data_IF_975857663928
#
_entry.id   IF_975857663928
#
_cell.length_a   1.000
_cell.length_b   1.000
_cell.length_c   1.000
_cell.angle_alpha   90.00
_cell.angle_beta   90.00
_cell.angle_gamma   90.00
#
_symmetry.space_group_name_H-M   'P 1'
#
loop_
_entity.id
_entity.type
_entity.pdbx_description
1 polymer ?
#
# COMPACT_ATOMS: atom_id res chain seq x y z
N UNK A 1 -14.70 -5.23 -0.68
CA UNK A 1 -13.81 -6.41 -0.80
C UNK A 1 -12.80 -6.09 0.48
N UNK A 2 -11.91 -5.44 0.62
CA UNK A 2 -11.35 -5.22 2.81
C UNK A 2 -12.97 -4.96 3.42
N UNK A 3 -12.34 -5.30 4.30
CA UNK A 3 -13.23 -4.93 5.85
C UNK A 3 -12.87 -5.18 6.80
N UNK A 4 -12.43 -4.33 7.62
CA UNK A 4 -12.24 -4.09 9.14
C UNK A 4 -13.58 -3.36 10.10
N UNK A 5 -13.43 -4.44 11.01
CA UNK A 5 -14.47 -3.93 12.08
C UNK A 5 -13.82 -3.58 13.40
N UNK A 6 -14.18 -2.58 14.19
CA UNK A 6 -13.66 -2.72 15.83
C UNK A 6 -12.80 -3.15 16.10
N UNK A 7 -11.66 -3.20 15.01
CA UNK A 7 -9.69 -3.59 15.02
C UNK A 7 -9.46 -2.50 16.14
N UNK A 8 -8.32 -3.51 16.71
CA UNK A 8 -7.86 -2.93 18.11
C UNK A 8 -6.19 -3.90 18.06
N UNK A 9 -5.04 -3.03 17.56
CA UNK A 9 -4.08 -3.70 17.91
C UNK A 9 -2.83 -3.21 18.37
N UNK A 10 -1.66 -3.46 18.35
CA UNK A 10 -0.54 -2.26 18.86
C UNK A 10 0.71 -3.87 18.74
N UNK A 11 2.07 -3.28 19.96
CA UNK A 11 3.04 -4.14 20.09
C UNK A 11 3.24 -4.25 21.42
N UNK A 12 3.06 -5.51 21.67
CA UNK A 12 3.60 -6.37 23.29
C UNK A 12 2.43 -5.50 24.27
N UNK A 13 2.90 -4.28 24.87
CA UNK A 13 1.42 -4.09 25.89
C UNK A 13 1.03 -2.51 25.41
N UNK A 14 1.83 -2.14 24.38
CA UNK A 14 1.29 -0.61 23.73
C UNK A 14 0.18 -1.03 22.39
N UNK A 15 -0.67 0.17 22.73
CA UNK A 15 -2.20 -0.10 21.97
C UNK A 15 -1.69 1.38 21.10
N UNK A 16 -1.65 0.50 19.74
CA UNK A 16 -1.59 1.77 18.61
C UNK A 16 -2.91 1.86 17.41
N UNK A 17 -3.53 1.18 17.48
CA UNK A 17 -5.17 1.61 17.12
C UNK A 17 -6.30 1.11 17.76
N UNK A 18 -6.87 1.61 17.95
CA UNK A 18 -8.22 1.55 19.10
C UNK A 18 -10.00 1.79 17.95
N UNK A 19 -10.31 0.57 18.18
CA UNK A 19 -11.98 0.20 17.00
C UNK A 19 -11.70 0.71 15.67
N UNK A 20 -11.06 0.43 15.10
CA UNK A 20 -10.40 0.72 13.84
C UNK A 20 -12.18 0.40 12.51
N UNK A 21 -12.75 0.78 12.33
CA UNK A 21 -13.33 0.40 11.10
C UNK A 21 -13.27 1.14 9.57
N UNK A 22 -13.37 -0.01 8.93
CA UNK A 22 -12.66 0.80 7.60
C UNK A 22 -13.28 -0.37 6.44
N UNK A 23 -13.38 0.28 4.89
CA UNK A 23 -13.99 -0.55 4.37
C UNK A 23 -12.95 -0.07 2.82
N UNK A 24 -12.75 -0.95 1.85
CA UNK A 24 -12.09 -0.71 0.68
C UNK A 24 -13.42 -1.81 -0.27
N UNK A 25 -13.66 -0.86 -1.22
CA UNK A 25 -14.03 -1.32 -2.67
C UNK A 25 -13.34 -2.27 -3.27
N UNK A 26 -13.67 -3.08 -4.18
CA UNK A 26 -13.15 -3.39 -5.09
C UNK A 26 -13.19 -2.38 -6.45
N UNK A 27 -11.65 -2.50 -7.21
CA UNK A 27 -11.32 -1.25 -8.19
C UNK A 27 -11.28 0.11 -7.29
N UNK A 28 -11.58 -0.27 -5.89
CA UNK A 28 -10.98 1.43 -5.37
C UNK A 28 -9.71 1.78 -5.21
N UNK A 29 -9.42 3.22 -5.18
CA UNK A 29 -8.07 3.50 -4.35
C UNK A 29 -8.53 4.73 -3.12
N UNK A 30 -8.41 4.10 -1.84
CA UNK A 30 -8.50 4.47 -0.56
C UNK A 30 -6.99 5.01 0.02
N UNK A 31 -7.13 6.53 0.72
CA UNK A 31 -6.22 7.02 1.45
C UNK A 31 -6.28 6.88 2.65
N UNK A 32 -5.61 6.69 3.72
CA UNK A 32 -5.57 6.55 4.88
C UNK A 32 -4.30 7.82 5.22
N UNK A 33 -4.45 9.00 5.65
CA UNK A 33 -4.16 10.03 5.88
C UNK A 33 -3.97 10.29 7.48
N UNK A 34 -2.70 10.75 7.99
CA UNK A 34 -3.13 11.13 9.47
C UNK A 34 -1.13 11.53 9.43
N UNK A 35 -0.79 11.95 10.95
CA UNK A 35 0.36 12.52 10.87
C UNK A 35 1.36 11.17 11.41
N UNK A 36 2.52 11.46 11.57
CA UNK A 36 3.48 10.28 12.07
C UNK A 36 3.13 9.82 13.61
N UNK A 37 3.34 8.50 13.84
CA UNK A 37 2.68 7.73 14.79
C UNK A 37 1.17 7.88 14.95
N UNK A 38 0.42 7.98 14.51
CA UNK A 38 -0.96 7.83 14.08
C UNK A 38 -1.81 6.44 14.05
N UNK A 39 -0.60 5.68 13.97
CA UNK A 39 -0.89 4.17 13.30
C UNK A 39 -1.35 4.01 11.80
N UNK A 40 -0.64 4.34 11.06
CA UNK A 40 -1.01 4.14 9.29
C UNK A 40 0.02 3.14 9.00
N UNK A 41 1.09 2.78 9.64
CA UNK A 41 2.11 1.53 9.25
C UNK A 41 1.30 -0.11 10.38
N UNK A 42 0.88 0.46 11.37
CA UNK A 42 0.20 -0.30 12.48
C UNK A 42 -0.84 -1.16 11.52
N UNK A 43 -1.54 -0.38 11.15
CA UNK A 43 -2.53 -1.14 9.95
C UNK A 43 -2.74 -1.69 8.92
N UNK A 44 -1.49 -1.44 7.98
CA UNK A 44 -0.54 -2.01 6.94
C UNK A 44 -0.29 -3.20 7.65
N UNK A 45 0.59 -3.26 8.59
CA UNK A 45 0.89 -4.86 8.78
C UNK A 45 -0.40 -5.60 9.61
N UNK A 46 -1.33 -4.90 10.37
CA UNK A 46 -2.71 -5.83 10.71
C UNK A 46 -3.27 -6.23 9.12
N UNK A 47 -3.43 -5.92 8.43
CA UNK A 47 -4.00 -5.91 7.09
C UNK A 47 -3.28 -7.12 6.46
N UNK A 48 -1.90 -6.83 6.30
CA UNK A 48 -1.09 -7.46 6.25
C UNK A 48 -0.71 -9.11 6.86
N UNK A 49 -1.48 -8.73 7.92
CA UNK A 49 -0.99 -10.11 8.55
C UNK A 49 0.38 -9.82 9.47
N UNK A 50 0.91 -9.22 9.72
CA UNK A 50 2.04 -9.48 10.47
C UNK A 50 2.16 -8.69 11.76
N UNK A 51 0.87 -7.88 12.07
CA UNK A 51 0.60 -7.97 13.62
C UNK A 51 -0.52 -8.99 13.85
N UNK A 52 -1.19 -9.06 14.64
CA UNK A 52 -2.29 -9.51 14.87
C UNK A 52 -3.18 -9.06 15.70
N UNK A 53 -4.38 -8.91 15.57
CA UNK A 53 -4.77 -7.57 16.42
C UNK A 53 -5.23 -8.17 17.46
N UNK A 54 -5.95 -7.75 18.95
CA UNK A 54 -6.16 -7.93 20.06
C UNK A 54 -7.54 -8.11 19.71
N UNK A 55 -8.35 -7.50 19.01
CA UNK A 55 -9.89 -7.31 18.67
C UNK A 55 -10.18 -7.09 17.04
N UNK A 56 -11.56 -7.72 17.01
CA UNK A 56 -11.61 -7.11 15.71
C UNK A 56 -11.78 -8.09 14.66
N UNK A 57 -12.25 -8.19 13.25
CA UNK A 57 -11.98 -8.78 12.68
C UNK A 57 -12.01 -8.29 11.67
N UNK A 58 -10.77 -8.88 10.51
CA UNK A 58 -10.66 -8.53 9.18
C UNK A 58 -10.99 -9.65 7.84
N UNK A 59 -11.50 -8.96 7.04
CA UNK A 59 -12.17 -9.85 6.00
C UNK A 59 -11.91 -9.43 4.85
N UNK A 60 -11.14 -10.56 3.61
CA UNK A 60 -11.10 -9.99 1.93
C UNK A 60 -11.49 -10.77 1.56
N UNK A 61 -12.41 -9.96 0.61
CA UNK A 61 -13.36 -10.72 0.15
C UNK A 61 -14.50 -12.09 0.75
N UNK A 62 -14.52 -11.58 2.02
CA UNK A 62 -15.04 -12.80 2.84
C UNK A 62 -14.40 -13.36 3.96
N UNK A 63 -13.48 -13.93 3.08
CA UNK A 63 -12.22 -14.85 3.74
C UNK A 63 -11.98 -13.52 5.14
N UNK A 64 -11.82 -14.81 6.24
CA UNK A 64 -11.27 -14.09 7.26
C UNK A 64 -9.48 -13.68 7.50
N UNK A 65 -9.08 -13.00 7.16
CA UNK A 65 -7.43 -12.92 6.69
C UNK A 65 -7.01 -13.44 8.53
N UNK A 66 -7.25 -13.17 9.32
CA UNK A 66 -7.19 -13.32 10.66
C UNK A 66 -6.13 -15.12 11.01
N UNK A 67 -7.46 -16.09 10.29
CA UNK A 67 -7.16 -17.53 10.17
C UNK A 67 -6.30 -17.56 9.05
N UNK A 68 -5.50 -16.86 8.09
CA UNK A 68 -4.47 -17.06 7.38
C UNK A 68 -3.23 -16.83 7.78
N UNK A 69 -1.88 -17.92 8.02
CA UNK A 69 -0.82 -17.02 8.53
C UNK A 69 0.15 -16.23 7.18
N UNK A 70 1.32 -15.32 8.23
CA UNK A 70 1.28 -14.16 7.58
C UNK A 70 1.96 -14.59 5.91
N UNK A 71 2.67 -15.58 5.67
CA UNK A 71 3.40 -16.00 4.77
C UNK A 71 1.96 -16.71 3.63
N UNK A 72 1.12 -16.39 3.73
CA UNK A 72 -0.17 -17.44 2.64
C UNK A 72 -1.45 -16.24 2.84
N UNK A 73 -0.61 -14.90 3.45
CA UNK A 73 -1.64 -13.40 2.91
C UNK A 73 -1.59 -13.31 1.33
N UNK A 74 -0.64 -13.20 0.74
CA UNK A 74 -0.52 -13.12 -0.54
C UNK A 74 -1.73 -14.10 -1.36
N UNK A 75 -1.56 -15.31 -0.61
CA UNK A 75 -2.62 -16.10 -1.61
C UNK A 75 -4.31 -16.11 -1.21
N UNK A 76 -4.59 -14.80 -0.45
CA UNK A 76 -6.23 -13.88 -0.37
C UNK A 76 -5.91 -12.55 -1.66
N UNK A 77 -4.98 -12.32 -2.32
CA UNK A 77 -4.25 -11.19 -3.02
C UNK A 77 -4.34 -10.18 -2.58
N UNK A 78 -3.51 -9.95 -1.12
CA UNK A 78 -2.90 -9.14 -1.23
C UNK A 78 -1.58 -8.96 -0.84
N UNK A 79 -0.96 -8.10 -1.55
CA UNK A 79 0.48 -7.42 -1.50
C UNK A 79 0.59 -6.61 -1.12
N UNK A 80 1.95 -6.37 -0.20
CA UNK A 80 2.10 -5.11 0.76
C UNK A 80 3.79 -4.78 0.21
N UNK A 81 3.68 -3.37 -0.05
CA UNK A 81 4.87 -2.45 -0.29
C UNK A 81 5.15 -1.92 1.21
N UNK A 82 6.18 -2.41 1.79
CA UNK A 82 6.16 -1.72 3.50
C UNK A 82 7.19 -0.25 2.93
N UNK A 83 7.17 0.58 4.20
CA UNK A 83 8.55 1.66 3.93
C UNK A 83 10.08 1.11 3.84
N UNK A 84 10.48 1.68 3.41
CA UNK A 84 11.97 0.99 3.30
C UNK A 84 12.12 0.53 2.23
N UNK A 85 11.25 0.30 1.13
CA UNK A 85 10.77 -0.68 0.03
C UNK A 85 11.44 -2.09 0.31
N UNK A 86 12.16 -2.60 0.87
CA UNK A 86 12.49 -3.82 1.23
C UNK A 86 13.17 -4.39 0.34
N UNK A 87 13.59 -3.86 -0.72
CA UNK A 87 14.86 -4.84 -1.86
C UNK A 87 15.85 -6.14 -1.50
N UNK A 88 15.77 -6.70 -2.15
CA UNK A 88 16.93 -7.66 -1.87
C UNK A 88 18.43 -6.28 -2.78
N UNK A 89 19.15 -6.07 -2.11
CA UNK A 89 20.12 -4.97 -2.70
C UNK A 89 21.10 -5.76 -3.76
N UNK A 90 21.21 -6.75 -3.03
CA UNK A 90 22.29 -7.40 -4.33
C UNK A 90 21.81 -8.49 -4.97
N UNK A 91 20.55 -8.39 -5.38
CA UNK A 91 19.57 -9.26 -6.33
C UNK A 91 19.36 -7.94 -7.95
N UNK A 92 19.60 -8.59 -8.79
CA UNK A 92 19.13 -8.00 -9.85
C UNK A 92 17.68 -7.21 -9.92
N UNK A 93 17.43 -6.13 -10.75
CA UNK A 93 15.91 -5.44 -10.91
C UNK A 93 15.13 -6.56 -11.05
N UNK A 94 15.37 -7.86 -12.43
CA UNK A 94 14.66 -9.16 -12.76
C UNK A 94 14.63 -9.82 -11.55
N UNK A 95 15.42 -10.42 -10.98
CA UNK A 95 15.34 -11.31 -9.73
C UNK A 95 14.58 -10.93 -8.59
N UNK A 96 14.78 -9.58 -7.99
CA UNK A 96 13.79 -8.93 -7.39
C UNK A 96 12.07 -9.36 -7.52
N UNK A 97 12.06 -9.00 -9.26
CA UNK A 97 10.57 -9.16 -9.86
C UNK A 97 10.32 -10.70 -9.62
N UNK A 98 11.13 -11.70 -9.58
CA UNK A 98 10.68 -12.93 -9.67
C UNK A 98 10.71 -13.63 -8.17
N UNK A 99 11.13 -12.97 -7.23
CA UNK A 99 10.83 -12.88 -5.91
C UNK A 99 9.41 -12.81 -5.38
N UNK A 100 8.42 -11.66 -6.36
CA UNK A 100 7.18 -11.34 -6.37
C UNK A 100 6.29 -12.47 -6.99
N UNK A 101 6.90 -13.33 -7.69
CA UNK A 101 5.91 -14.38 -8.33
C UNK A 101 6.28 -15.71 -7.49
N UNK A 102 6.17 -15.82 -6.39
CA UNK A 102 6.50 -16.75 -5.77
C UNK A 102 5.58 -17.63 -5.58
N UNK A 103 4.25 -17.33 -5.72
CA UNK A 103 3.02 -18.06 -5.49
C UNK A 103 2.91 -19.19 -6.48
N UNK A 104 2.36 -19.84 -6.59
CA UNK A 104 2.02 -21.10 -8.18
C UNK A 104 1.41 -19.97 -9.00
N UNK A 105 0.00 -19.84 -8.75
CA UNK A 105 -0.53 -18.45 -9.61
C UNK A 105 0.19 -17.45 -10.61
N UNK A 106 1.03 -17.40 -9.60
CA UNK A 106 1.72 -15.99 -9.97
C UNK A 106 2.79 -16.59 -11.08
N UNK A 107 3.89 -17.58 -10.85
CA UNK A 107 4.26 -18.81 -11.80
C UNK A 107 3.74 -19.02 -12.86
N UNK A 108 2.79 -19.44 -13.11
CA UNK A 108 2.06 -19.85 -13.76
C UNK A 108 1.66 -18.74 -15.47
N UNK A 109 1.78 -17.17 -14.68
CA UNK A 109 1.40 -16.12 -15.45
C UNK A 109 2.92 -14.70 -15.28
N UNK A 110 3.68 -15.63 -15.15
CA UNK A 110 4.66 -15.06 -15.08
C UNK A 110 4.81 -14.13 -16.09
N UNK A 111 5.28 -14.35 -17.45
CA UNK A 111 5.75 -13.83 -18.33
C UNK A 111 4.71 -12.07 -18.96
N UNK A 112 3.20 -12.71 -18.84
CA UNK A 112 2.04 -11.59 -18.31
C UNK A 112 2.19 -10.71 -17.67
N UNK A 113 2.38 -10.82 -16.20
CA UNK A 113 2.50 -9.79 -15.18
C UNK A 113 3.88 -9.75 -15.09
N UNK A 114 5.30 -9.65 -15.91
CA UNK A 114 5.98 -9.18 -16.05
C UNK A 114 6.14 -8.10 -17.31
N UNK A 115 5.39 -8.95 -18.53
CA UNK A 115 5.15 -7.21 -19.80
C UNK A 115 3.94 -6.11 -18.85
N UNK A 116 2.87 -6.38 -18.20
CA UNK A 116 2.53 -5.57 -17.39
C UNK A 116 3.05 -4.64 -16.17
N UNK A 117 4.17 -4.93 -15.31
CA UNK A 117 4.72 -4.48 -14.48
C UNK A 117 6.11 -3.98 -15.42
N UNK A 118 6.45 -4.10 -16.97
CA UNK A 118 7.46 -3.51 -17.40
C UNK A 118 6.41 -2.10 -18.19
N UNK A 119 5.72 -2.40 -18.71
CA UNK A 119 4.47 -1.40 -19.43
C UNK A 119 4.63 -0.42 -18.25
N UNK A 120 3.86 -0.49 -17.37
CA UNK A 120 4.13 0.36 -15.87
C UNK A 120 5.42 1.13 -15.48
N UNK A 121 6.67 0.37 -15.65
CA UNK A 121 8.14 0.79 -15.54
C UNK A 121 8.82 0.26 -16.40
N UNK A 122 8.86 1.59 -17.54
CA UNK A 122 10.08 1.30 -19.21
C UNK A 122 10.84 1.27 -18.66
N UNK A 123 11.74 2.13 -17.12
CA UNK A 123 13.15 1.84 -16.87
C UNK A 123 13.40 0.70 -16.69
N UNK A 124 12.21 0.02 -15.64
CA UNK A 124 13.30 -1.21 -14.98
C UNK A 124 13.47 -2.21 -16.19
N UNK A 125 12.80 -2.07 -17.33
CA UNK A 125 12.66 -3.14 -18.79
C UNK A 125 14.25 -3.16 -19.03
N UNK A 126 14.64 -1.56 -18.83
CA UNK A 126 15.94 -1.26 -19.45
C UNK A 126 17.28 -1.23 -18.77
N UNK A 127 16.93 -2.22 -17.61
CA UNK A 127 17.71 -2.28 -16.14
C UNK A 127 17.57 -3.13 -15.95
N UNK A 128 17.00 -4.34 -16.31
CA UNK A 128 16.94 -5.78 -15.87
C UNK A 128 18.05 -6.37 -15.08
N UNK A 129 19.27 -6.29 -15.75
CA UNK A 129 20.46 -6.97 -15.13
C UNK A 129 20.90 -6.41 -14.11
N UNK A 130 20.44 -4.69 -13.89
CA UNK A 130 21.60 -4.25 -12.58
C UNK A 130 21.09 -4.34 -11.32
N UNK A 131 21.70 -4.39 -10.47
CA UNK A 131 21.60 -4.83 -9.17
C UNK A 131 20.65 -3.42 -8.40
N UNK A 132 19.60 -4.04 -7.54
CA UNK A 132 18.53 -2.94 -7.15
C UNK A 132 18.97 -2.25 -6.23
N UNK A 133 20.26 -2.49 -5.31
CA UNK A 133 21.13 -1.56 -4.77
C UNK A 133 21.53 -0.30 -5.51
N UNK A 134 22.48 -0.07 -6.44
CA UNK A 134 22.68 0.10 -6.99
C UNK A 134 21.44 1.90 -8.08
N UNK A 135 20.50 1.26 -7.78
CA UNK A 135 19.48 2.06 -8.31
C UNK A 135 19.19 3.74 -7.24
N UNK A 136 18.73 4.49 -7.84
CA UNK A 136 18.14 5.50 -7.13
C UNK A 136 17.29 5.46 -6.37
N UNK A 137 16.68 5.74 -4.75
CA UNK A 137 15.86 5.88 -4.25
C UNK A 137 14.37 5.71 -5.02
N UNK A 138 14.18 6.39 -6.15
CA UNK A 138 12.70 6.91 -7.00
C UNK A 138 13.20 5.02 -7.50
N UNK A 139 13.82 4.69 -8.70
CA UNK A 139 13.98 3.60 -9.06
C UNK A 139 13.78 2.28 -8.53
N UNK A 140 14.16 2.47 -6.80
CA UNK A 140 13.91 1.29 -5.98
C UNK A 140 12.49 1.12 -5.26
N UNK A 141 11.92 2.28 -5.15
CA UNK A 141 10.53 2.39 -5.22
C UNK A 141 9.65 1.71 -6.26
N UNK A 142 9.90 2.07 -7.39
CA UNK A 142 8.80 1.20 -8.36
C UNK A 142 9.71 0.11 -8.99
N UNK A 143 10.48 -0.65 -8.34
CA UNK A 143 11.03 -1.81 -8.46
C UNK A 143 9.99 -2.67 -7.07
N UNK A 144 10.04 -1.80 -6.19
CA UNK A 144 9.47 -2.64 -4.77
C UNK A 144 8.16 -2.76 -5.17
N UNK A 145 7.13 -1.52 -5.96
CA UNK A 145 6.03 -1.72 -6.37
C UNK A 145 5.93 -2.80 -7.29
N UNK A 146 6.96 -3.14 -8.33
CA UNK A 146 6.65 -3.68 -9.76
C UNK A 146 6.93 -5.34 -9.06
N UNK A 147 7.48 -5.28 -8.01
CA UNK A 147 7.89 -7.13 -6.96
C UNK A 147 6.19 -7.19 -6.56
N UNK A 148 5.51 -6.41 -6.21
CA UNK A 148 4.30 -6.47 -5.17
C UNK A 148 3.32 -6.99 -6.63
N UNK A 149 3.78 -6.11 -7.46
CA UNK A 149 2.26 -6.55 -8.51
C UNK A 149 2.50 -7.92 -9.49
N UNK A 150 3.81 -8.40 -9.00
CA UNK A 150 4.46 -9.62 -9.85
C UNK A 150 3.76 -10.39 -9.20
N UNK A 151 2.85 -10.59 -7.84
CA UNK A 151 2.29 -11.63 -7.22
C UNK A 151 0.92 -11.82 -7.73
N UNK A 152 0.42 -10.64 -8.69
CA UNK A 152 -0.83 -10.50 -9.46
C UNK A 152 -2.23 -10.03 -8.10
N UNK A 153 -2.07 -9.39 -7.71
CA UNK A 153 -2.50 -8.77 -6.04
C UNK A 153 -4.27 -8.46 -6.92
N UNK A 154 -4.77 -8.77 -5.71
CA UNK A 154 -6.43 -7.97 -6.23
C UNK A 154 -6.30 -6.70 -5.15
N UNK A 155 -5.49 -6.33 -4.10
CA UNK A 155 -5.37 -5.61 -3.52
C UNK A 155 -3.72 -5.25 -2.99
N UNK A 156 -3.54 -4.01 -3.54
CA UNK A 156 -2.33 -3.37 -3.19
C UNK A 156 -2.22 -2.99 -1.91
N UNK A 157 -1.08 -2.70 -1.03
CA UNK A 157 -0.92 -1.83 0.22
C UNK A 157 0.40 -1.10 -0.26
N UNK A 158 0.09 0.42 -0.17
CA UNK A 158 1.53 0.94 -0.25
C UNK A 158 1.74 1.90 0.81
N UNK A 159 2.66 1.13 2.27
CA UNK A 159 2.82 2.17 2.91
C UNK A 159 4.06 3.22 3.28
N UNK A 160 3.24 4.68 3.31
CA UNK A 160 4.49 5.82 2.79
C UNK A 160 5.64 5.47 1.51
N UNK A 161 4.67 5.28 0.13
CA UNK A 161 5.71 5.38 -0.46
C UNK A 161 6.27 6.38 -1.40
N UNK A 162 5.96 7.90 -0.90
CA UNK A 162 6.48 8.92 -1.44
C UNK A 162 7.81 9.24 -0.31
N UNK A 163 7.63 8.32 0.76
CA UNK A 163 8.53 9.00 1.90
C UNK A 163 10.22 9.07 1.45
N UNK A 164 10.88 10.16 1.75
CA UNK A 164 12.27 10.53 1.49
C UNK A 164 12.63 10.22 -0.07
N UNK A 165 11.99 10.77 -0.74
CA UNK A 165 12.08 10.69 -2.18
C UNK A 165 12.06 12.30 -2.68
N UNK A 166 12.63 12.89 -3.87
CA UNK A 166 12.91 14.08 -4.36
C UNK A 166 11.05 14.46 -4.75
N UNK A 167 10.89 15.70 -4.71
CA UNK A 167 9.46 16.29 -5.22
C UNK A 167 8.94 15.58 -6.48
N UNK A 168 9.92 15.39 -7.69
CA UNK A 168 9.58 15.05 -9.25
C UNK A 168 9.11 13.52 -8.92
N UNK A 169 9.89 12.95 -8.11
CA UNK A 169 9.87 11.29 -8.27
C UNK A 169 8.53 11.27 -7.09
N UNK A 170 8.19 11.95 -6.14
CA UNK A 170 7.08 12.01 -5.47
C UNK A 170 5.61 12.22 -6.84
N UNK A 171 5.92 12.56 -7.67
CA UNK A 171 4.79 13.14 -8.53
C UNK A 171 4.46 11.95 -9.15
N UNK A 172 5.51 11.37 -10.09
CA UNK A 172 5.87 9.92 -10.77
C UNK A 172 5.18 8.66 -9.67
N UNK A 173 5.40 8.72 -8.63
CA UNK A 173 4.98 7.55 -7.65
C UNK A 173 3.20 7.77 -7.56
N UNK A 174 2.87 9.24 -7.14
CA UNK A 174 1.48 9.20 -7.06
C UNK A 174 0.72 9.19 -8.54
N UNK A 175 1.15 9.75 -9.82
CA UNK A 175 0.59 9.32 -11.38
C UNK A 175 0.86 7.88 -11.39
N UNK A 176 1.72 7.15 -10.45
CA UNK A 176 2.18 5.74 -11.30
C UNK A 176 1.05 5.09 -10.47
N UNK A 177 0.33 5.50 -8.90
CA UNK A 177 -0.89 5.11 -8.65
C UNK A 177 -2.34 5.37 -9.06
N UNK A 178 -2.07 6.43 -9.84
CA UNK A 178 -3.83 6.48 -10.72
C UNK A 178 -3.41 5.47 -11.59
N UNK A 179 -2.52 5.19 -12.94
CA UNK A 179 -2.34 4.16 -14.08
C UNK A 179 -2.88 2.89 -13.22
N UNK A 180 -1.80 2.25 -12.15
CA UNK A 180 -2.33 1.29 -11.08
C UNK A 180 -4.07 0.96 -10.85
N UNK A 181 -4.71 2.05 -10.08
CA UNK A 181 -5.84 2.25 -10.17
C UNK A 181 -6.61 2.30 -11.15
N UNK A 182 -6.02 2.58 -12.68
CA UNK A 182 -7.30 2.54 -14.06
C UNK A 182 -7.03 1.25 -14.25
N UNK A 183 -6.05 0.66 -13.91
CA UNK A 183 -5.86 -1.38 -14.54
C UNK A 183 -7.07 -1.74 -13.77
N UNK A 184 -8.07 -1.16 -12.73
CA UNK A 184 -8.81 -2.17 -11.96
C UNK A 184 -8.21 -2.36 -11.05
N UNK A 185 -7.02 -2.48 -10.44
CA UNK A 185 -6.11 -2.81 -9.19
C UNK A 185 -7.06 -2.25 -8.24
N UNK A 186 -7.38 -2.70 -7.17
CA UNK A 186 -7.88 -2.00 -6.12
C UNK A 186 -6.38 -1.17 -4.99
N UNK A 187 -6.23 -0.66 -4.16
CA UNK A 187 -5.14 0.32 -3.47
C UNK A 187 -5.28 0.55 -2.38
N UNK A 188 -5.07 0.56 -1.32
CA UNK A 188 -5.05 1.26 -0.03
C UNK A 188 -3.64 1.95 0.27
N UNK A 189 -3.66 3.11 0.42
CA UNK A 189 -2.32 3.43 0.53
C UNK A 189 -2.24 5.05 1.44
N UNK A 190 -1.02 4.23 2.30
CA UNK A 190 -1.30 5.57 3.76
C UNK A 190 -0.18 6.11 3.79
N UNK A 191 -0.33 7.53 3.67
CA UNK A 191 0.41 8.47 3.82
C UNK A 191 0.35 9.75 4.48
N UNK A 192 1.46 10.76 4.53
CA UNK A 192 1.43 12.06 5.58
C UNK A 192 1.33 12.94 4.39
N UNK A 193 1.83 13.01 2.62
CA UNK A 193 1.06 14.00 2.19
C UNK A 193 -0.18 14.32 2.04
N UNK A 194 -1.49 14.75 3.11
CA UNK A 194 -2.58 14.73 2.38
C UNK A 194 -3.22 15.47 1.04
N UNK A 195 -2.91 16.27 0.80
CA UNK A 195 -2.76 16.96 -0.48
C UNK A 195 -1.73 16.35 -1.81
N UNK A 196 -1.35 15.50 -2.13
CA UNK A 196 -1.05 14.89 -2.70
C UNK A 196 -1.74 13.48 -2.67
N UNK A 197 -2.40 12.78 -1.48
CA UNK A 197 -3.30 11.14 -1.46
C UNK A 197 -4.31 11.86 -2.36
N UNK A 198 -4.94 12.78 -1.58
CA UNK A 198 -6.49 13.31 -1.91
C UNK A 198 -6.29 13.55 -3.21
N UNK A 199 -5.25 13.68 -4.24
CA UNK A 199 -5.59 13.87 -6.15
C UNK A 199 -5.86 12.72 -6.53
N UNK A 200 -5.61 11.75 -6.24
CA UNK A 200 -4.92 10.10 -6.30
C UNK A 200 -6.34 9.19 -6.37
N UNK A 201 -6.77 9.33 -4.97
CA UNK A 201 -7.62 8.11 -4.13
C UNK A 201 -9.47 8.70 -4.35
N UNK A 202 -10.03 7.46 -4.53
CA UNK A 202 -11.71 8.08 -4.42
C UNK A 202 -12.10 8.50 -2.76
N UNK A 203 -11.40 8.07 -1.75
CA UNK A 203 -12.01 7.93 -0.82
C UNK A 203 -10.78 7.95 0.41
N UNK A 204 -10.91 8.69 1.66
CA UNK A 204 -9.87 8.85 2.47
C UNK A 204 -10.44 8.40 4.11
N UNK A 205 -9.39 8.26 4.42
CA UNK A 205 -9.74 7.68 6.17
C UNK A 205 -8.56 8.99 6.65
N UNK A 206 -9.27 10.02 7.57
CA UNK A 206 -8.19 10.44 8.65
C UNK A 206 -8.21 9.92 9.69
N UNK A 207 -6.52 9.35 10.01
CA UNK A 207 -6.42 8.50 11.12
C UNK A 207 -5.63 9.47 12.21
N UNK A 208 -6.65 9.30 13.57
CA UNK A 208 -5.59 10.21 14.47
C UNK A 208 -5.23 9.69 15.81
N UNK A 209 -3.58 9.20 16.38
CA UNK A 209 -3.87 8.47 17.91
C UNK A 209 -4.42 7.40 17.55
N UNK A 210 -3.93 6.26 16.48
CA UNK A 210 -4.93 5.02 16.41
C UNK A 210 -6.50 5.27 16.40
N UNK A 211 -7.17 6.35 16.20
CA UNK A 211 -8.50 6.91 15.75
C UNK A 211 -8.81 7.08 14.44
N UNK A 212 -10.09 6.41 13.85
CA UNK A 212 -10.96 7.41 12.74
C UNK A 212 -11.24 8.81 13.16
N UNK A 213 -10.65 9.77 12.79
CA UNK A 213 -11.26 11.05 13.37
C UNK A 213 -12.65 11.25 11.89
N UNK A 214 -12.49 11.20 10.68
CA UNK A 214 -12.87 11.24 9.31
C UNK A 214 -12.87 10.53 8.05
N UNK A 215 -14.01 10.50 7.25
CA UNK A 215 -13.71 9.80 6.71
C UNK A 215 -14.58 10.07 5.03
N UNK A 216 -14.45 10.34 4.42
CA UNK A 216 -15.11 10.67 2.83
C UNK A 216 -14.76 10.58 1.42
N UNK A 217 -15.35 11.13 0.52
CA UNK A 217 -14.72 10.92 -0.64
C UNK A 217 -13.49 12.28 -0.82
N UNK A 218 -13.09 11.87 -1.73
CA UNK A 218 -11.26 12.94 -1.79
C UNK A 218 -11.95 14.27 -1.94
N UNK A 219 -13.11 14.90 -2.58
CA UNK A 219 -13.91 15.98 -2.34
C UNK A 219 -14.36 16.36 -1.28
N UNK A 220 -15.16 15.97 -0.29
CA UNK A 220 -15.32 16.01 0.98
C UNK A 220 -14.25 15.90 1.91
N UNK A 221 -13.06 15.34 2.08
CA UNK A 221 -11.80 15.73 2.52
C UNK A 221 -11.07 16.51 2.60
N UNK A 222 -11.10 17.17 1.21
CA UNK A 222 -10.22 18.56 0.37
C UNK A 222 -11.02 19.96 1.22
N UNK A 223 -12.55 19.09 1.36
CA UNK A 223 -13.42 21.00 1.75
C UNK A 223 -13.97 20.54 2.81
N UNK A 224 -13.24 19.56 4.20
CA UNK A 224 -13.25 19.73 5.11
C UNK A 224 -12.45 21.11 6.25
N UNK A 225 -13.17 21.39 6.94
CA UNK A 225 -12.16 22.51 7.65
C UNK A 225 -11.78 21.32 8.61
N UNK A 226 -11.70 20.75 8.94
CA UNK A 226 -10.56 19.75 9.95
C UNK A 226 -9.62 19.16 9.20
N UNK A 227 -9.40 18.90 8.17
CA UNK A 227 -8.56 18.95 7.27
C UNK A 227 -7.31 19.75 6.80
N UNK A 228 -8.67 20.94 6.58
CA UNK A 228 -8.00 22.10 5.84
C UNK A 228 -6.97 22.65 6.98
N UNK A 229 -7.28 22.76 8.13
CA UNK A 229 -6.94 23.45 9.76
C UNK A 229 -5.33 22.47 9.88
N UNK A 230 -5.76 21.50 10.01
CA UNK A 230 -4.87 20.53 10.51
C UNK A 230 -3.65 20.36 8.95
N UNK A 231 -3.71 20.18 8.27
CA UNK A 231 -3.01 19.50 6.99
C UNK A 231 -2.91 20.30 5.89
N UNK A 232 -3.47 21.39 5.53
CA UNK A 232 -3.21 21.54 3.96
C UNK A 232 -3.12 23.27 4.50
N UNK A 233 -2.78 23.72 6.00
CA UNK A 233 -2.33 25.24 6.20
C UNK A 233 -3.19 26.58 5.85
N UNK A 234 -4.57 26.38 5.63
CA UNK A 234 -5.35 26.89 5.00
C UNK A 234 -6.69 27.31 6.27
#
# INVERSE_FOLDING_TARGET
MLELRSVDAGYGSFQALFGIDLDVKAGEAVGVIGPNGAGKTTLMRVISGLIRPRRGSIRMEGADVLTTPPHRIVNLGIAHVPENRRLFPRLSVDDNLKMGAFISDARAKYAERLEFVFDLFPRMKERRSQMAGTMSGGEQQMCAIGRALMSGPKLLLLDEPSAGLAPLVVQQVFELVKRIRASGLTVLIVEQNVQQVLKVVDRAYLIEAGTIRASGTSAEMLASSTVKEAYLGV
#
